data_IF_631704669413
#
_entry.id   IF_631704669413
#
_cell.length_a   1.000
_cell.length_b   1.000
_cell.length_c   1.000
_cell.angle_alpha   90.00
_cell.angle_beta   90.00
_cell.angle_gamma   90.00
#
_symmetry.space_group_name_H-M   'P 1'
#
loop_
_entity.id
_entity.type
_entity.pdbx_description
1 polymer ?
#
# COMPACT_ATOMS: atom_id res chain seq x y z
N UNK A 1 -11.32 12.21 40.94
CA UNK A 1 -9.73 12.22 40.67
C UNK A 1 -10.76 11.72 38.88
N UNK A 2 -11.09 13.22 38.14
CA UNK A 2 -11.70 12.85 36.99
C UNK A 2 -10.96 13.77 35.99
N UNK A 3 -9.81 13.75 35.60
CA UNK A 3 -9.36 15.01 35.09
C UNK A 3 -8.20 14.71 33.54
N UNK A 4 -7.99 13.39 33.04
CA UNK A 4 -6.99 13.09 32.63
C UNK A 4 -7.51 12.70 30.93
N UNK A 5 -8.86 12.58 30.68
CA UNK A 5 -9.05 11.75 29.63
C UNK A 5 -9.46 12.53 28.57
N UNK A 6 -9.49 13.99 28.77
CA UNK A 6 -9.47 15.12 27.53
C UNK A 6 -8.83 15.95 27.11
N UNK A 7 -7.42 15.63 27.77
CA UNK A 7 -6.37 15.98 27.52
C UNK A 7 -5.70 15.37 25.86
N UNK A 8 -5.77 14.07 26.00
CA UNK A 8 -4.81 13.24 24.79
C UNK A 8 -5.81 13.79 23.70
N UNK A 9 -7.31 13.61 23.91
CA UNK A 9 -8.10 13.52 22.63
C UNK A 9 -7.97 14.89 21.76
N UNK A 10 -7.49 15.95 22.23
CA UNK A 10 -7.89 17.64 21.71
C UNK A 10 -6.24 17.64 21.41
N UNK A 11 -5.24 17.24 21.84
CA UNK A 11 -3.76 16.89 20.74
C UNK A 11 -4.04 16.53 19.39
N UNK A 12 -4.45 15.32 19.59
CA UNK A 12 -4.68 14.14 17.97
C UNK A 12 -5.14 14.97 17.08
N UNK A 13 -6.48 15.57 17.60
CA UNK A 13 -7.26 16.78 16.02
C UNK A 13 -6.48 17.83 16.45
N UNK A 14 -5.57 18.63 16.37
CA UNK A 14 -5.09 19.70 16.65
C UNK A 14 -4.26 19.32 15.31
N UNK A 15 -2.97 18.05 15.70
CA UNK A 15 -2.00 17.60 14.92
C UNK A 15 -2.73 17.37 13.35
N UNK A 16 -3.66 16.64 13.19
CA UNK A 16 -4.12 16.09 11.77
C UNK A 16 -4.84 17.10 11.36
N UNK A 17 -4.96 18.29 11.79
CA UNK A 17 -5.53 19.04 11.45
C UNK A 17 -4.27 19.58 10.80
N UNK A 18 -3.17 19.93 11.49
CA UNK A 18 -2.21 20.60 11.13
C UNK A 18 -1.10 20.18 10.00
N UNK A 19 -1.48 19.05 10.02
CA UNK A 19 -0.58 17.98 8.90
C UNK A 19 -1.70 18.28 7.81
N UNK A 20 -3.02 18.39 7.70
CA UNK A 20 -3.62 18.69 6.29
C UNK A 20 -3.59 19.80 6.15
N UNK A 21 -3.44 21.00 6.56
CA UNK A 21 -3.28 22.19 6.29
C UNK A 21 -2.14 22.46 5.65
N UNK A 22 -0.28 21.59 6.40
CA UNK A 22 0.51 21.78 5.27
C UNK A 22 0.59 21.41 3.99
N UNK A 23 -0.13 20.25 4.40
CA UNK A 23 0.01 19.24 2.76
C UNK A 23 -0.84 20.29 1.61
N UNK A 24 -2.12 21.33 2.30
CA UNK A 24 -2.68 21.97 0.83
C UNK A 24 -2.36 22.78 1.03
N UNK A 25 -1.09 23.67 1.55
CA UNK A 25 0.11 24.57 1.27
C UNK A 25 1.09 24.12 0.41
N UNK A 26 1.71 22.87 0.18
CA UNK A 26 2.67 22.32 -0.29
C UNK A 26 2.11 21.85 -1.68
N UNK A 27 0.59 21.71 -2.16
CA UNK A 27 -0.01 21.10 -3.26
C UNK A 27 -0.48 22.26 -3.75
N UNK A 28 -0.78 23.76 -3.36
CA UNK A 28 -1.02 24.90 -3.59
C UNK A 28 0.10 25.81 -3.84
N UNK A 29 1.54 25.47 -3.60
CA UNK A 29 2.80 25.85 -4.02
C UNK A 29 3.54 25.03 -4.97
N UNK A 30 3.50 23.77 -5.05
CA UNK A 30 3.92 22.72 -6.30
C UNK A 30 2.62 23.26 -7.28
N UNK A 31 1.41 23.60 -7.18
CA UNK A 31 0.86 24.41 -8.30
C UNK A 31 1.46 25.75 -8.64
N UNK A 32 1.72 26.37 -8.45
CA UNK A 32 2.49 27.19 -8.52
C UNK A 32 3.86 27.69 -9.28
N UNK A 33 4.84 26.03 -9.26
CA UNK A 33 5.94 25.94 -9.81
C UNK A 33 6.80 25.77 -9.01
N UNK A 34 6.63 25.56 -7.77
CA UNK A 34 8.24 25.17 -6.62
C UNK A 34 7.83 24.03 -6.60
N UNK A 35 8.89 23.76 -6.87
CA UNK A 35 9.59 21.92 -7.11
C UNK A 35 10.19 22.10 -5.89
N UNK A 36 10.90 22.86 -4.89
CA UNK A 36 10.58 22.09 -3.57
C UNK A 36 9.51 21.77 -2.57
N UNK A 37 8.69 22.62 -2.66
CA UNK A 37 7.38 22.40 -2.16
C UNK A 37 6.75 21.07 -3.21
N UNK A 38 6.64 20.43 -4.48
CA UNK A 38 6.23 18.81 -4.82
C UNK A 38 7.50 18.09 -4.31
N UNK A 39 8.93 18.30 -4.09
CA UNK A 39 9.81 17.45 -3.88
C UNK A 39 9.20 16.81 -2.23
N UNK A 40 8.73 17.53 -1.30
CA UNK A 40 8.05 17.71 -0.14
C UNK A 40 6.88 16.34 0.01
N UNK A 41 6.43 16.73 -1.03
CA UNK A 41 5.06 15.77 -1.61
C UNK A 41 5.63 14.26 -1.72
N UNK A 42 6.60 14.37 -2.83
CA UNK A 42 6.91 13.13 -3.00
C UNK A 42 7.40 12.18 -1.90
N UNK A 43 8.01 13.01 -0.66
CA UNK A 43 8.93 12.09 0.46
C UNK A 43 7.73 11.93 1.36
N UNK A 44 6.64 12.61 0.99
CA UNK A 44 5.45 12.34 2.16
C UNK A 44 4.83 11.05 1.85
N UNK A 45 5.02 10.99 0.52
CA UNK A 45 4.15 9.76 -0.29
C UNK A 45 4.68 8.72 -1.38
N UNK A 46 5.69 9.08 -1.28
CA UNK A 46 6.80 8.18 -2.23
C UNK A 46 6.56 6.56 -1.56
N UNK A 47 6.85 6.25 -0.43
CA UNK A 47 6.87 4.55 0.46
C UNK A 47 5.50 4.36 0.14
N UNK A 48 4.32 5.05 -0.08
CA UNK A 48 2.99 4.82 0.02
C UNK A 48 2.65 3.96 -1.67
N UNK A 49 3.27 4.56 -2.50
CA UNK A 49 2.97 4.63 -3.51
C UNK A 49 4.03 3.21 -4.27
N UNK A 50 5.00 3.19 -3.93
CA UNK A 50 5.90 2.01 -4.12
C UNK A 50 5.25 0.90 -3.55
N UNK A 51 4.64 1.07 -2.07
CA UNK A 51 4.21 -0.47 -1.07
C UNK A 51 3.14 -0.76 -2.27
N UNK A 52 2.18 -0.19 -2.34
CA UNK A 52 0.94 -0.47 -3.48
C UNK A 52 1.54 -0.83 -4.70
N UNK A 53 2.81 -0.38 -5.53
CA UNK A 53 3.08 -1.05 -6.93
C UNK A 53 3.61 -2.01 -6.56
N UNK A 54 4.48 -2.42 -5.61
CA UNK A 54 5.01 -3.50 -5.21
C UNK A 54 4.18 -4.50 -5.03
N UNK A 55 3.48 -4.46 -4.02
CA UNK A 55 1.63 -5.84 -3.95
C UNK A 55 1.59 -5.75 -5.48
N UNK A 56 1.06 -4.48 -6.35
CA UNK A 56 0.75 -4.84 -7.32
C UNK A 56 0.99 -5.81 -8.65
N UNK A 57 2.41 -5.50 -8.89
CA UNK A 57 3.41 -5.61 -9.95
C UNK A 57 4.10 -6.72 -9.43
N UNK A 58 4.80 -7.03 -8.06
CA UNK A 58 5.53 -8.27 -7.61
C UNK A 58 6.82 -7.84 -7.76
N UNK A 59 7.69 -6.88 -8.30
CA UNK A 59 8.83 -7.07 -8.61
C UNK A 59 9.26 -5.49 -8.18
N UNK A 60 10.74 -5.33 -7.10
CA UNK A 60 11.42 -4.64 -7.09
C UNK A 60 11.47 -3.61 -7.74
N UNK A 61 11.79 -3.89 -9.35
CA UNK A 61 12.48 -2.39 -9.92
C UNK A 61 11.50 -2.19 -10.74
N UNK A 62 10.43 -3.29 -10.65
CA UNK A 62 9.00 -2.38 -11.86
C UNK A 62 8.24 -1.59 -10.95
N UNK A 63 8.41 -1.73 -8.89
CA UNK A 63 7.41 -1.54 -8.04
C UNK A 63 8.32 0.55 -8.49
N UNK A 64 9.79 0.46 -8.64
CA UNK A 64 10.61 1.74 -9.00
C UNK A 64 10.25 2.22 -10.05
N UNK A 65 10.48 1.96 -11.20
CA UNK A 65 9.44 2.55 -12.07
C UNK A 65 8.02 2.66 -12.32
N UNK A 66 7.14 2.46 -11.36
CA UNK A 66 6.13 2.66 -11.46
C UNK A 66 5.72 3.43 -10.40
N UNK A 67 6.31 3.87 -9.85
CA UNK A 67 6.67 4.56 -8.70
C UNK A 67 6.89 6.40 -9.24
N UNK A 68 8.25 5.82 -10.04
CA UNK A 68 8.79 7.26 -10.73
C UNK A 68 7.54 7.72 -11.63
N UNK A 69 7.18 6.96 -12.79
CA UNK A 69 6.16 6.92 -13.33
C UNK A 69 5.24 8.09 -12.97
N UNK A 70 4.84 7.46 -11.98
CA UNK A 70 3.42 7.82 -11.04
C UNK A 70 3.56 9.41 -10.46
N UNK A 71 5.14 9.84 -10.08
CA UNK A 71 5.20 11.28 -9.55
C UNK A 71 5.74 12.29 -10.90
N UNK A 72 6.01 11.75 -11.56
CA UNK A 72 6.37 12.52 -13.22
C UNK A 72 5.27 12.75 -14.07
N UNK A 73 4.15 11.67 -13.60
CA UNK A 73 2.90 11.97 -14.25
C UNK A 73 2.30 13.28 -13.40
N UNK A 74 1.97 12.69 -12.09
CA UNK A 74 1.47 13.39 -11.11
C UNK A 74 2.64 15.00 -11.49
N UNK A 75 3.08 15.26 -11.33
CA UNK A 75 3.93 16.75 -10.95
C UNK A 75 3.31 17.40 -12.95
N UNK A 76 3.46 16.54 -13.69
CA UNK A 76 2.98 17.58 -15.20
C UNK A 76 1.65 17.19 -14.94
N UNK A 77 1.06 16.81 -14.08
CA UNK A 77 -1.07 16.60 -14.01
C UNK A 77 -1.40 17.39 -13.31
N UNK A 78 -0.36 18.05 -12.50
CA UNK A 78 -1.03 18.53 -10.76
C UNK A 78 -1.39 19.90 -11.25
N UNK A 79 -1.45 20.83 -11.90
CA UNK A 79 -2.36 21.83 -12.14
C UNK A 79 -3.91 21.48 -12.62
N UNK A 80 -4.20 20.06 -12.96
CA UNK A 80 -5.38 19.59 -13.17
C UNK A 80 -6.37 19.17 -11.75
N UNK A 81 -5.43 18.98 -10.74
CA UNK A 81 -5.57 18.74 -9.07
C UNK A 81 -6.64 19.28 -8.96
N UNK A 82 -8.21 19.36 -8.91
CA UNK A 82 -8.86 20.65 -8.71
C UNK A 82 -9.29 20.19 -7.08
N UNK A 83 -8.52 20.25 -6.32
CA UNK A 83 -8.95 19.49 -4.32
C UNK A 83 -9.65 18.22 -4.25
N UNK A 84 -9.70 17.72 -3.15
CA UNK A 84 -10.27 17.13 -2.64
C UNK A 84 -8.84 15.86 -1.77
N UNK A 85 -9.33 14.81 -1.66
CA UNK A 85 -8.02 14.03 -0.93
C UNK A 85 -6.64 13.49 -2.37
N UNK A 86 -5.50 14.99 -1.43
CA UNK A 86 -4.19 14.44 -2.97
C UNK A 86 -3.91 13.01 -2.79
N UNK A 87 -3.84 12.11 -1.96
CA UNK A 87 -3.56 10.93 -1.75
C UNK A 87 -4.53 9.74 -2.41
N UNK A 88 -5.54 10.42 -2.44
CA UNK A 88 -6.26 8.93 -3.38
C UNK A 88 -6.55 9.61 -4.96
N UNK A 89 -6.07 10.92 -5.46
CA UNK A 89 -5.55 11.26 -6.62
C UNK A 89 -4.45 10.68 -6.93
N UNK A 90 -3.23 10.71 -6.31
CA UNK A 90 -2.30 10.07 -6.16
C UNK A 90 -1.98 8.77 -6.49
N UNK A 91 -2.76 8.16 -6.05
CA UNK A 91 -2.92 6.73 -6.09
C UNK A 91 -3.73 6.03 -7.39
N UNK A 92 -4.48 7.11 -7.70
CA UNK A 92 -5.47 6.68 -9.13
C UNK A 92 -4.46 6.59 -10.09
N UNK A 93 -3.19 7.48 -9.87
CA UNK A 93 -1.88 7.47 -10.65
C UNK A 93 -1.30 5.97 -10.79
N UNK A 94 -1.13 6.12 -9.66
CA UNK A 94 0.08 4.83 -9.20
C UNK A 94 -1.05 3.30 -10.09
N UNK A 95 -2.17 3.43 -9.79
CA UNK A 95 -2.73 1.92 -9.86
C UNK A 95 -3.33 1.97 -11.77
N UNK A 96 -2.91 3.02 -11.99
CA UNK A 96 -3.37 3.14 -13.83
C UNK A 96 -1.92 2.69 -14.16
N UNK A 97 -0.74 3.51 -13.50
CA UNK A 97 0.42 2.72 -13.91
C UNK A 97 0.66 0.87 -13.80
N UNK A 98 0.37 0.99 -12.62
CA UNK A 98 0.38 -0.37 -12.39
C UNK A 98 -0.30 -1.83 -13.37
N UNK A 99 -1.06 -1.07 -13.79
CA UNK A 99 -2.17 -1.76 -14.96
C UNK A 99 -1.31 -1.96 -16.06
N UNK A 100 -0.80 -1.02 -16.21
CA UNK A 100 0.17 -0.49 -17.73
C UNK A 100 0.93 -1.60 -17.67
N UNK A 101 1.39 -1.41 -16.47
CA UNK A 101 3.16 -2.17 -16.08
C UNK A 101 2.82 -4.02 -16.56
N UNK A 102 1.61 -4.26 -16.18
CA UNK A 102 0.77 -5.51 -15.85
C UNK A 102 0.52 -6.09 -17.46
N UNK A 103 0.02 -5.02 -18.06
CA UNK A 103 -0.34 -4.82 -19.41
C UNK A 103 0.96 -5.46 -20.58
N UNK A 104 1.91 -4.63 -20.43
CA UNK A 104 3.01 -4.46 -20.60
C UNK A 104 4.00 -6.27 -20.55
N UNK A 105 4.05 -6.44 -19.48
CA UNK A 105 5.10 -7.71 -18.90
C UNK A 105 3.52 -8.98 -19.67
N UNK A 106 2.14 -9.01 -19.99
CA UNK A 106 1.49 -9.93 -20.48
C UNK A 106 2.09 -9.90 -22.40
N UNK A 107 2.12 -8.99 -22.51
CA UNK A 107 2.63 -8.89 -24.03
C UNK A 107 4.01 -9.39 -24.54
N UNK A 108 4.71 -9.37 -23.78
CA UNK A 108 6.07 -9.75 -23.69
C UNK A 108 6.37 -10.81 -21.97
N UNK A 109 6.20 -12.24 -22.78
CA UNK A 109 6.53 -13.21 -21.85
C UNK A 109 7.87 -13.18 -21.74
N UNK A 110 8.83 -12.96 -22.62
CA UNK A 110 10.09 -13.65 -22.43
C UNK A 110 11.01 -12.89 -21.35
N UNK A 111 10.47 -11.95 -20.92
CA UNK A 111 11.52 -10.85 -20.18
C UNK A 111 10.70 -11.10 -18.61
N UNK A 112 9.98 -12.27 -18.74
CA UNK A 112 9.12 -12.58 -17.07
C UNK A 112 9.54 -13.44 -16.19
N UNK A 113 10.44 -14.18 -16.56
CA UNK A 113 11.20 -15.34 -16.07
C UNK A 113 12.42 -15.07 -14.64
N UNK A 114 12.40 -13.48 -14.50
CA UNK A 114 12.31 -13.54 -13.13
C UNK A 114 11.52 -13.82 -11.96
N UNK A 115 12.52 -14.70 -11.22
CA UNK A 115 11.49 -15.50 -10.28
C UNK A 115 10.76 -13.95 -9.49
N UNK A 116 9.40 -14.16 -8.52
CA UNK A 116 9.28 -13.15 -8.17
C UNK A 116 9.60 -12.86 -6.26
N UNK A 117 10.94 -12.66 -6.87
CA UNK A 117 11.80 -11.98 -5.57
C UNK A 117 11.24 -11.18 -4.69
N UNK A 118 10.45 -11.02 -3.88
CA UNK A 118 10.00 -10.52 -2.96
C UNK A 118 11.43 -9.75 -1.77
N UNK A 119 12.15 -8.93 -2.42
CA UNK A 119 13.31 -8.33 -1.82
C UNK A 119 12.90 -6.71 -2.15
N UNK A 120 11.82 -6.33 -0.59
CA UNK A 120 11.62 -4.97 -0.36
C UNK A 120 13.55 -4.34 -0.05
N UNK A 121 13.15 -3.19 -1.13
CA UNK A 121 14.70 -2.21 -0.82
C UNK A 121 14.67 -1.75 0.77
N UNK A 122 15.66 -1.68 1.56
CA UNK A 122 15.83 -1.11 2.32
C UNK A 122 15.28 -0.07 2.52
N UNK A 123 15.74 1.17 1.97
CA UNK A 123 15.20 2.59 1.88
C UNK A 123 13.13 2.56 1.67
N UNK A 124 12.81 1.25 1.41
CA UNK A 124 11.12 1.20 1.32
C UNK A 124 10.72 0.60 2.59
N UNK A 125 11.42 -0.12 3.03
CA UNK A 125 11.35 -0.74 4.42
C UNK A 125 11.01 -0.65 5.43
N UNK A 126 10.28 -0.88 6.22
CA UNK A 126 10.18 -0.14 7.37
C UNK A 126 11.10 -1.19 8.30
N UNK A 127 12.30 -1.08 7.73
CA UNK A 127 13.16 -2.10 9.33
C UNK A 127 13.09 -1.53 10.46
N UNK A 128 12.47 -2.58 11.08
CA UNK A 128 12.47 -1.45 12.67
C UNK A 128 13.82 -1.89 13.10
N UNK A 129 14.42 -0.58 13.63
CA UNK A 129 15.91 -0.71 14.37
C UNK A 129 16.30 -1.52 15.42
N UNK A 130 16.54 -2.72 15.36
CA UNK A 130 16.68 -3.45 16.66
C UNK A 130 16.10 -5.09 16.71
N UNK A 131 15.64 -5.22 15.45
CA UNK A 131 14.84 -6.58 15.35
C UNK A 131 15.79 -7.55 15.28
N UNK A 132 15.84 -9.23 15.72
CA UNK A 132 16.48 -10.15 15.86
C UNK A 132 16.64 -10.48 14.11
N UNK A 133 17.93 -10.85 13.58
CA UNK A 133 17.84 -11.48 12.33
C UNK A 133 17.16 -12.79 11.72
N UNK A 134 16.81 -13.46 13.21
CA UNK A 134 15.88 -14.91 12.90
C UNK A 134 14.35 -14.05 12.78
N UNK A 135 13.75 -13.07 13.61
CA UNK A 135 12.20 -12.30 13.41
C UNK A 135 12.49 -11.74 11.94
N UNK A 136 13.51 -10.64 11.43
CA UNK A 136 13.64 -10.55 10.13
C UNK A 136 13.08 -11.77 8.90
N UNK A 137 14.47 -12.60 9.20
CA UNK A 137 13.54 -13.74 8.00
C UNK A 137 12.58 -14.35 7.88
N UNK A 138 12.28 -14.40 9.20
CA UNK A 138 10.45 -15.31 9.00
C UNK A 138 9.99 -13.82 8.43
N UNK A 139 9.67 -13.12 8.87
CA UNK A 139 8.91 -11.81 8.48
C UNK A 139 8.85 -11.56 6.91
N UNK A 140 10.26 -11.69 6.97
CA UNK A 140 10.51 -11.63 5.01
C UNK A 140 9.76 -12.88 4.33
N UNK A 141 10.31 -14.00 5.02
CA UNK A 141 9.23 -15.21 4.25
C UNK A 141 7.86 -15.37 3.98
N UNK A 142 7.06 -14.47 5.34
CA UNK A 142 5.73 -14.22 5.32
C UNK A 142 5.31 -13.41 4.20
N UNK A 143 5.90 -12.08 4.12
CA UNK A 143 5.77 -11.10 3.16
C UNK A 143 6.11 -11.52 1.67
N UNK A 144 7.25 -12.70 1.37
CA UNK A 144 7.36 -13.40 0.54
C UNK A 144 6.30 -13.99 -0.04
N UNK A 145 5.48 -15.04 1.05
CA UNK A 145 4.29 -15.91 0.77
C UNK A 145 2.87 -14.89 0.61
N UNK A 146 2.50 -14.19 1.42
CA UNK A 146 1.43 -13.45 0.86
C UNK A 146 1.89 -12.28 -0.80
N UNK A 147 2.97 -11.74 -0.96
CA UNK A 147 3.25 -11.24 -2.22
C UNK A 147 3.23 -12.14 -3.36
N UNK A 148 2.81 -13.46 -3.49
CA UNK A 148 3.25 -14.80 -4.22
C UNK A 148 1.75 -15.10 -4.35
N UNK A 149 0.75 -14.97 -3.16
CA UNK A 149 -0.87 -15.38 -3.02
C UNK A 149 -1.53 -13.94 -3.37
N UNK A 150 -1.28 -12.99 -3.41
CA UNK A 150 -2.02 -11.28 -3.70
C UNK A 150 -1.73 -12.05 -5.18
N UNK A 151 -0.52 -12.25 -6.03
CA UNK A 151 -0.01 -12.58 -7.60
C UNK A 151 -1.22 -13.26 -8.38
N UNK A 152 -1.84 -14.06 -7.75
CA UNK A 152 -2.71 -15.33 -8.16
C UNK A 152 -4.08 -14.42 -8.09
N UNK A 153 -4.54 -13.69 -7.41
CA UNK A 153 -5.57 -13.03 -7.55
C UNK A 153 -5.38 -11.95 -8.67
N UNK A 154 -6.64 -11.89 -9.99
CA UNK A 154 -6.79 -11.15 -10.69
C UNK A 154 -6.95 -9.77 -10.79
N UNK A 155 -6.42 -8.49 -11.01
CA UNK A 155 -5.67 -7.29 -10.87
C UNK A 155 -6.41 -6.67 -10.19
N UNK A 156 -7.98 -7.06 -10.87
CA UNK A 156 -8.88 -5.64 -10.47
C UNK A 156 -9.52 -6.07 -8.43
N UNK A 157 -9.18 -7.40 -8.24
CA UNK A 157 -9.37 -7.84 -6.96
C UNK A 157 -8.05 -7.53 -6.15
N UNK A 158 -7.05 -7.63 -6.58
CA UNK A 158 -5.62 -6.91 -6.13
C UNK A 158 -5.83 -6.16 -5.84
N UNK A 159 -5.82 -4.93 -6.41
CA UNK A 159 -5.74 -3.35 -5.76
C UNK A 159 -6.69 -3.29 -4.94
N UNK A 160 -8.17 -3.64 -4.79
CA UNK A 160 -9.25 -3.66 -3.53
C UNK A 160 -8.60 -4.26 -2.18
N UNK A 161 -8.05 -5.71 -2.58
CA UNK A 161 -7.44 -6.13 -1.15
C UNK A 161 -6.70 -5.34 -1.05
N UNK A 162 -5.62 -4.78 -1.82
CA UNK A 162 -4.48 -4.02 -0.93
C UNK A 162 -4.69 -2.98 -0.63
N UNK A 163 -5.85 -2.35 -1.43
CA UNK A 163 -5.71 -0.75 -0.61
C UNK A 163 -7.18 -0.83 0.61
N UNK A 164 -7.83 -1.66 0.74
CA UNK A 164 -8.39 -1.74 1.93
C UNK A 164 -7.85 -2.66 3.02
N UNK A 165 -7.40 -3.82 2.86
CA UNK A 165 -6.78 -4.62 3.86
C UNK A 165 -5.30 -4.52 4.18
N UNK A 166 -4.58 -4.09 3.05
CA UNK A 166 -2.95 -3.40 3.66
C UNK A 166 -2.91 -1.89 4.19
N UNK A 167 -3.87 -1.01 3.23
CA UNK A 167 -3.36 0.09 3.12
C UNK A 167 -4.44 0.89 3.96
N UNK A 168 -5.65 0.15 4.36
CA UNK A 168 -6.66 0.48 5.83
C UNK A 168 -7.43 1.47 4.48
N UNK A 169 -7.70 1.97 3.55
CA UNK A 169 -8.56 2.88 2.82
C UNK A 169 -9.87 2.30 3.34
N UNK A 170 -10.81 3.03 3.21
CA UNK A 170 -12.41 2.98 3.35
C UNK A 170 -12.91 2.81 1.66
N UNK A 171 -14.01 2.09 1.52
CA UNK A 171 -14.51 1.73 0.59
C UNK A 171 -15.00 2.77 -0.53
N UNK A 172 -15.21 4.05 -0.09
CA UNK A 172 -15.70 5.35 -0.79
C UNK A 172 -14.42 5.68 -1.50
N UNK A 173 -13.31 6.12 -0.81
CA UNK A 173 -11.64 6.08 -1.31
C UNK A 173 -11.09 5.25 -2.03
N UNK A 174 -11.61 3.83 -2.27
CA UNK A 174 -10.85 2.69 -3.07
C UNK A 174 -11.89 3.01 -4.47
N UNK A 175 -13.36 3.35 -4.30
CA UNK A 175 -13.76 3.61 -5.47
C UNK A 175 -13.32 5.34 -6.17
N UNK A 176 -13.08 5.86 -5.11
CA UNK A 176 -12.33 7.57 -6.05
C UNK A 176 -10.97 6.79 -6.86
N UNK A 177 -10.15 6.04 -6.12
CA UNK A 177 -9.34 5.81 -6.40
C UNK A 177 -8.89 5.03 -7.72
N UNK A 178 -10.15 3.64 -7.72
CA UNK A 178 -9.82 2.59 -8.82
C UNK A 178 -11.37 3.53 -9.84
N UNK A 179 -11.49 4.49 -9.50
CA UNK A 179 -12.55 5.12 -10.59
C UNK A 179 -13.57 3.78 -11.03
N UNK A 180 -14.40 3.12 -9.93
CA UNK A 180 -15.42 2.42 -9.99
C UNK A 180 -16.54 2.80 -8.90
N UNK A 181 -17.59 2.10 -8.79
CA UNK A 181 -18.73 2.15 -8.28
C UNK A 181 -18.44 1.54 -6.83
N UNK A 182 -19.05 1.86 -5.90
CA UNK A 182 -18.95 1.14 -4.70
C UNK A 182 -19.53 0.34 -4.23
N UNK A 183 -20.42 -0.10 -4.95
CA UNK A 183 -20.85 -1.24 -5.40
C UNK A 183 -20.02 -2.89 -6.15
N UNK A 184 -19.00 -1.96 -6.79
CA UNK A 184 -18.33 -2.90 -7.52
C UNK A 184 -16.98 -2.93 -6.69
N UNK A 185 -16.69 -2.08 -6.06
CA UNK A 185 -15.26 -2.20 -4.61
C UNK A 185 -15.90 -3.04 -3.87
N UNK A 186 -17.27 -3.49 -3.22
CA UNK A 186 -17.89 -4.07 -2.68
C UNK A 186 -17.63 -5.91 -2.54
N UNK A 187 -18.13 -5.93 -4.31
CA UNK A 187 -18.02 -7.20 -4.79
C UNK A 187 -16.60 -8.16 -5.21
N UNK A 188 -15.67 -6.59 -5.50
CA UNK A 188 -14.58 -7.49 -6.03
C UNK A 188 -13.63 -7.61 -4.62
N UNK A 189 -13.40 -7.03 -3.25
CA UNK A 189 -13.03 -6.85 -2.50
C UNK A 189 -13.93 -8.30 -2.12
N UNK A 190 -15.26 -8.68 -1.95
CA UNK A 190 -15.70 -10.08 -1.51
C UNK A 190 -15.11 -11.50 -2.09
N UNK A 191 -14.91 -11.10 -3.28
CA UNK A 191 -14.65 -12.35 -4.20
C UNK A 191 -12.92 -12.04 -4.35
N UNK A 192 -12.05 -11.25 -4.11
CA UNK A 192 -10.79 -10.95 -3.57
C UNK A 192 -10.06 -11.37 -2.50
N UNK A 193 -11.22 -11.05 -1.17
CA UNK A 193 -10.74 -12.12 0.20
C UNK A 193 -11.26 -13.66 0.21
N UNK A 194 -12.33 -14.31 -0.52
CA UNK A 194 -12.79 -15.25 -0.54
C UNK A 194 -11.89 -16.20 -1.39
N UNK A 195 -11.05 -16.03 -2.22
CA UNK A 195 -10.04 -16.10 -3.76
C UNK A 195 -8.74 -15.95 -2.30
N UNK A 196 -8.30 -15.44 -2.23
CA UNK A 196 -7.17 -14.70 -0.82
C UNK A 196 -7.22 -16.04 0.03
N UNK A 197 -8.79 -16.31 0.99
CA UNK A 197 -8.65 -17.18 1.87
C UNK A 197 -8.09 -18.54 1.46
N UNK A 198 -9.11 -18.97 0.29
CA UNK A 198 -8.44 -20.11 -0.29
C UNK A 198 -7.33 -20.60 -0.66
N UNK A 199 -6.58 -19.90 -1.46
CA UNK A 199 -5.18 -19.84 -1.75
C UNK A 199 -4.15 -19.60 -0.74
N UNK A 200 -4.82 -19.30 0.70
CA UNK A 200 -3.95 -19.16 2.01
C UNK A 200 -4.16 -20.56 2.44
N UNK A 201 -5.48 -21.01 2.57
CA UNK A 201 -5.52 -22.25 3.15
C UNK A 201 -5.00 -23.13 2.24
N UNK A 202 -5.41 -23.70 0.82
CA UNK A 202 -4.87 -24.49 0.48
C UNK A 202 -3.60 -24.59 -0.62
N UNK A 203 -2.65 -23.57 -0.32
CA UNK A 203 -1.18 -23.78 -0.43
C UNK A 203 -0.46 -24.14 0.20
N UNK A 204 0.34 -25.13 -0.08
CA UNK A 204 1.27 -26.29 0.31
C UNK A 204 2.34 -25.38 1.13
N UNK A 205 2.96 -24.68 1.03
CA UNK A 205 3.69 -23.38 1.46
C UNK A 205 3.06 -22.31 2.67
N UNK A 206 2.12 -21.56 2.28
CA UNK A 206 1.47 -20.60 2.81
C UNK A 206 1.06 -21.32 3.79
N UNK A 207 0.28 -22.22 3.68
CA UNK A 207 -0.66 -22.39 4.76
C UNK A 207 -0.08 -22.81 6.37
N UNK A 208 0.97 -23.79 6.21
CA UNK A 208 1.97 -24.11 7.16
C UNK A 208 2.36 -22.70 7.91
N UNK A 209 3.24 -21.73 7.08
CA UNK A 209 3.45 -20.75 7.28
C UNK A 209 2.74 -19.37 7.89
N UNK A 210 1.80 -19.10 7.61
CA UNK A 210 0.29 -18.14 8.22
C UNK A 210 -0.26 -19.05 9.42
N UNK A 211 -0.28 -20.61 9.42
CA UNK A 211 -0.48 -21.25 10.58
C UNK A 211 0.18 -20.97 11.56
N UNK A 212 1.38 -21.08 11.57
CA UNK A 212 3.18 -20.98 12.51
C UNK A 212 2.72 -19.33 12.59
N UNK A 213 2.33 -18.36 11.83
CA UNK A 213 2.83 -16.92 12.48
C UNK A 213 1.15 -16.82 13.52
N UNK A 214 0.32 -17.36 12.96
CA UNK A 214 -1.17 -17.05 13.58
C UNK A 214 -0.69 -18.00 15.04
N UNK A 215 -0.33 -18.88 15.22
CA UNK A 215 0.10 -19.37 17.10
C UNK A 215 0.99 -18.56 17.56
N UNK A 216 1.72 -18.25 17.24
CA UNK A 216 2.26 -17.40 17.56
C UNK A 216 1.63 -15.79 18.02
N UNK A 217 1.52 -15.31 16.95
CA UNK A 217 0.66 -14.03 17.50
C UNK A 217 -0.44 -14.33 18.71
N UNK A 218 -1.07 -15.39 18.62
CA UNK A 218 -2.33 -15.63 19.39
C UNK A 218 -1.63 -16.02 21.12
N UNK A 219 -0.28 -16.50 21.16
CA UNK A 219 0.46 -16.68 22.35
C UNK A 219 0.93 -15.75 23.11
N UNK A 220 1.06 -14.38 21.91
CA UNK A 220 2.09 -13.23 22.30
C UNK A 220 0.84 -12.20 22.65
N UNK A 221 -0.51 -12.37 22.42
CA UNK A 221 -1.68 -11.59 22.56
C UNK A 221 -2.48 -12.21 24.24
N UNK A 222 -2.04 -13.95 24.74
CA UNK A 222 -2.72 -14.40 25.70
C UNK A 222 -1.42 -13.90 27.30
N UNK A 223 -0.67 -13.17 27.16
CA UNK A 223 0.62 -12.21 28.23
C UNK A 223 -0.57 -11.65 29.20
N UNK A 224 -0.40 -12.25 30.34
CA UNK A 224 -1.04 -12.01 31.45
C UNK A 224 -1.21 -10.38 31.76
N UNK A 225 -2.25 -9.78 31.61
CA UNK A 225 -2.99 -8.55 31.87
C UNK A 225 -1.94 -8.64 33.23
N UNK A 226 -1.05 -7.85 33.78
CA UNK A 226 -0.77 -7.48 34.99
C UNK A 226 -0.86 -5.79 35.03
#
# INVERSE_FOLDING_TARGET
MTGDSTREAVTSGETDRSASAEEEQLIAEAQRGTVDAFNRLVRLYERQVYNVALRMVGQADAAEDVTQDTFLLAYRSLHQFRGGIFRAWLLRIATNRCYDELRRRQRRPADSFEELSFEPRPQWSSLATGEEPHERAERLELAGALQRTLAQLQEDQRIVVILSDVQGYSYDEIAAITSVSLGTVKSRLSRGRARLRDLLRDGPESGELFARYRRRYDSESEGPLR
#
